data_IF_300819432376
#
_entry.id   IF_300819432376
#
_cell.length_a   1.000
_cell.length_b   1.000
_cell.length_c   1.000
_cell.angle_alpha   90.00
_cell.angle_beta   90.00
_cell.angle_gamma   90.00
#
_symmetry.space_group_name_H-M   'P 1'
#
loop_
_entity.id
_entity.type
_entity.pdbx_description
1 polymer ?
#
# COMPACT_ATOMS: atom_id res chain seq x y z
N UNK A 1 33.18 11.79 -45.56
CA UNK A 1 33.57 13.04 -44.40
C UNK A 1 32.18 13.95 -44.05
N UNK A 2 31.36 12.77 -42.87
CA UNK A 2 30.13 13.39 -42.71
C UNK A 2 30.40 13.17 -41.00
N UNK A 3 30.71 14.37 -40.39
CA UNK A 3 30.42 14.71 -38.71
C UNK A 3 29.64 14.62 -38.14
N UNK A 4 29.39 13.53 -36.97
CA UNK A 4 28.27 13.22 -36.14
C UNK A 4 28.70 13.53 -35.22
N UNK A 5 28.50 15.29 -34.53
CA UNK A 5 27.95 15.65 -33.52
C UNK A 5 26.88 15.21 -32.86
N UNK A 6 27.55 14.63 -31.55
CA UNK A 6 27.30 14.12 -30.49
C UNK A 6 27.05 15.44 -29.42
N UNK A 7 25.30 15.01 -28.83
CA UNK A 7 24.98 16.28 -27.98
C UNK A 7 25.02 15.46 -26.56
N UNK A 8 25.54 15.84 -25.46
CA UNK A 8 25.49 15.46 -23.95
C UNK A 8 24.52 16.03 -23.78
N UNK A 9 23.84 14.74 -23.25
CA UNK A 9 22.03 14.65 -22.06
C UNK A 9 23.04 15.16 -21.26
N UNK A 10 22.61 16.21 -20.56
CA UNK A 10 23.17 16.69 -19.41
C UNK A 10 21.22 16.04 -18.43
N UNK A 11 21.44 14.86 -17.95
CA UNK A 11 20.63 14.60 -16.81
C UNK A 11 21.13 15.00 -15.28
N UNK A 12 20.44 16.25 -15.21
CA UNK A 12 19.92 16.91 -14.09
C UNK A 12 19.46 15.70 -13.06
N UNK A 13 20.02 14.63 -11.97
CA UNK A 13 19.25 14.27 -11.05
C UNK A 13 19.03 15.15 -9.45
N UNK A 14 18.27 15.36 -9.74
CA UNK A 14 18.14 16.03 -8.48
C UNK A 14 17.95 14.58 -7.33
N UNK A 15 19.40 15.05 -6.71
CA UNK A 15 19.20 14.30 -5.31
C UNK A 15 18.50 14.64 -4.43
N UNK A 16 16.95 14.31 -3.71
CA UNK A 16 16.86 14.63 -2.92
C UNK A 16 16.76 13.89 -1.82
N UNK A 17 18.17 14.94 -1.15
CA UNK A 17 18.79 14.64 0.63
C UNK A 17 17.66 14.76 1.14
N UNK A 18 17.31 13.82 1.56
CA UNK A 18 16.27 13.88 2.97
C UNK A 18 17.53 13.84 4.06
N UNK A 19 17.46 14.69 5.00
CA UNK A 19 17.81 15.00 6.03
C UNK A 19 17.36 14.08 7.70
N UNK A 20 17.78 13.17 7.33
CA UNK A 20 17.61 11.96 8.86
C UNK A 20 18.18 12.93 9.85
N UNK A 21 17.98 13.64 10.70
CA UNK A 21 18.15 14.12 11.72
C UNK A 21 18.49 12.63 12.95
N UNK A 22 19.53 12.52 12.93
CA UNK A 22 20.03 11.50 14.20
C UNK A 22 20.01 12.14 15.27
N UNK A 23 20.30 11.45 16.40
CA UNK A 23 20.22 11.49 18.35
C UNK A 23 20.88 12.36 18.97
N UNK A 24 22.28 12.72 17.68
CA UNK A 24 23.47 13.71 18.43
C UNK A 24 23.43 14.67 17.21
N UNK A 25 22.50 15.11 16.71
CA UNK A 25 22.84 16.47 15.48
C UNK A 25 22.55 17.28 16.00
N UNK A 26 23.27 18.40 16.13
CA UNK A 26 23.19 20.36 16.88
C UNK A 26 22.08 20.70 15.58
N UNK A 27 20.80 21.33 15.28
CA UNK A 27 19.82 21.94 14.47
C UNK A 27 21.35 23.42 13.89
N UNK A 28 20.58 22.82 12.25
CA UNK A 28 21.77 23.60 12.07
C UNK A 28 21.53 25.26 12.49
N UNK A 29 22.90 26.15 11.87
CA UNK A 29 22.46 27.30 12.35
C UNK A 29 22.06 28.41 11.26
N UNK A 30 21.08 28.93 11.92
CA UNK A 30 20.12 30.02 11.40
C UNK A 30 18.95 28.92 10.91
N UNK A 31 18.19 28.48 11.20
CA UNK A 31 17.20 27.17 10.87
C UNK A 31 16.29 27.31 12.04
N UNK A 32 15.04 28.14 12.78
CA UNK A 32 14.69 27.97 13.54
C UNK A 32 13.54 27.13 13.73
N UNK A 33 12.50 26.55 12.59
CA UNK A 33 11.94 25.59 12.76
C UNK A 33 13.17 24.60 13.09
N UNK A 34 14.19 23.93 13.04
CA UNK A 34 15.09 23.07 13.14
C UNK A 34 14.99 23.02 14.92
N UNK A 35 15.16 24.35 15.33
CA UNK A 35 15.70 24.89 16.91
C UNK A 35 14.40 24.43 17.85
N UNK A 36 13.28 24.30 17.10
CA UNK A 36 11.91 23.99 17.58
C UNK A 36 11.16 22.73 17.50
N UNK A 37 11.80 22.01 16.35
CA UNK A 37 11.51 20.24 16.42
C UNK A 37 12.58 19.55 17.41
N UNK A 38 13.74 20.04 17.83
CA UNK A 38 14.54 19.59 18.36
C UNK A 38 14.24 19.61 19.77
N UNK A 39 13.79 20.80 20.36
CA UNK A 39 13.22 21.25 21.46
C UNK A 39 11.98 20.30 21.72
N UNK A 40 10.64 19.99 20.74
CA UNK A 40 10.14 19.46 20.96
C UNK A 40 10.30 17.61 20.88
N UNK A 41 10.92 16.84 20.29
CA UNK A 41 11.92 15.68 20.79
C UNK A 41 12.14 15.51 21.59
N UNK A 42 13.26 16.66 22.48
CA UNK A 42 13.88 16.48 23.47
C UNK A 42 12.67 16.34 25.01
N UNK A 43 11.65 17.60 24.60
CA UNK A 43 10.22 17.17 25.81
C UNK A 43 9.62 15.86 25.50
N UNK A 44 9.38 15.46 24.37
CA UNK A 44 8.59 14.37 23.90
C UNK A 44 9.23 13.11 24.90
N UNK A 45 10.46 12.97 24.50
CA UNK A 45 10.97 11.94 24.45
C UNK A 45 11.40 11.84 26.64
N UNK A 46 11.60 13.02 26.98
CA UNK A 46 11.49 13.03 28.43
C UNK A 46 9.77 12.93 29.20
N UNK A 47 8.81 13.11 28.14
CA UNK A 47 7.49 12.85 29.00
C UNK A 47 7.35 14.24 29.51
N UNK A 48 7.85 15.35 29.19
CA UNK A 48 7.48 16.38 29.67
C UNK A 48 5.87 17.04 28.64
N UNK A 49 5.17 16.90 28.81
CA UNK A 49 3.85 17.77 28.41
C UNK A 49 3.95 19.27 28.98
N UNK A 50 4.45 19.51 30.00
CA UNK A 50 4.33 21.01 29.83
C UNK A 50 5.29 21.66 29.18
N UNK A 51 6.81 21.32 28.83
CA UNK A 51 7.57 21.58 28.26
C UNK A 51 7.01 21.91 26.56
N UNK A 52 6.43 20.30 26.30
CA UNK A 52 5.72 20.29 24.72
C UNK A 52 4.76 21.69 24.23
N UNK A 53 4.05 21.54 25.34
CA UNK A 53 2.79 22.50 25.54
C UNK A 53 4.01 24.00 25.27
N UNK A 54 4.63 24.46 25.76
CA UNK A 54 5.13 25.63 25.63
C UNK A 54 5.38 26.38 24.70
N UNK A 55 5.99 24.93 23.46
CA UNK A 55 6.75 25.14 22.38
C UNK A 55 5.26 25.52 21.24
N UNK A 56 4.21 25.70 21.81
CA UNK A 56 3.15 25.71 21.14
C UNK A 56 2.97 27.84 21.59
N UNK A 57 2.11 28.01 20.19
CA UNK A 57 1.11 29.52 20.62
C UNK A 57 0.02 29.25 21.65
N UNK A 58 0.16 30.21 22.20
CA UNK A 58 -1.13 30.38 22.57
C UNK A 58 -2.81 29.70 22.30
N UNK A 59 -2.89 30.27 21.29
CA UNK A 59 -4.37 29.48 20.25
C UNK A 59 -3.92 28.73 19.18
N UNK A 60 -2.53 27.94 19.54
CA UNK A 60 -2.27 26.61 18.58
C UNK A 60 -3.51 25.91 18.23
N UNK A 61 -3.07 25.26 17.27
CA UNK A 61 -3.82 24.01 16.90
C UNK A 61 -2.85 22.42 16.87
N UNK A 62 -3.66 21.22 17.08
CA UNK A 62 -2.92 19.85 16.45
C UNK A 62 -4.28 19.52 16.20
N UNK A 63 -4.08 18.89 15.27
CA UNK A 63 -4.98 17.72 14.72
C UNK A 63 -4.74 16.70 14.54
N UNK A 64 -4.50 15.44 15.39
CA UNK A 64 -3.93 14.34 15.72
C UNK A 64 -3.86 13.63 14.11
N UNK A 65 -3.60 12.26 14.44
CA UNK A 65 -3.55 11.37 12.72
C UNK A 65 -5.44 10.53 12.95
N UNK A 66 -6.57 10.62 14.00
CA UNK A 66 -7.81 10.64 13.91
C UNK A 66 -8.20 11.78 13.22
N UNK A 67 -8.21 12.66 12.89
CA UNK A 67 -8.49 13.92 12.85
C UNK A 67 -9.17 15.14 13.64
N UNK A 68 -8.71 14.47 15.37
CA UNK A 68 -9.25 14.85 16.19
C UNK A 68 -8.48 16.12 16.35
N UNK A 69 -9.29 17.79 16.75
CA UNK A 69 -8.74 19.11 16.99
C UNK A 69 -8.88 19.47 18.24
N UNK A 70 -7.49 19.80 18.87
CA UNK A 70 -7.33 20.30 20.13
C UNK A 70 -6.37 21.44 19.53
N UNK A 71 -7.33 22.28 20.07
CA UNK A 71 -7.38 23.70 20.01
C UNK A 71 -6.94 24.46 21.52
N UNK A 72 -5.73 25.16 21.38
CA UNK A 72 -5.33 25.79 22.32
C UNK A 72 -3.67 25.29 23.26
N UNK A 73 -2.95 25.95 23.81
CA UNK A 73 -1.94 25.20 24.52
C UNK A 73 -2.31 24.49 25.68
N UNK A 74 -3.41 25.20 25.98
CA UNK A 74 -3.71 23.89 27.30
C UNK A 74 -4.66 23.12 27.18
N UNK A 75 -5.35 23.08 26.15
CA UNK A 75 -5.69 21.61 25.74
C UNK A 75 -4.68 20.95 25.39
N UNK A 76 -4.15 21.30 24.42
CA UNK A 76 -3.02 20.39 23.48
C UNK A 76 -2.00 19.45 25.18
N UNK A 77 -1.72 20.39 26.46
CA UNK A 77 -1.04 19.79 27.24
C UNK A 77 -1.82 19.13 27.87
N UNK A 78 -3.42 19.36 27.91
CA UNK A 78 -4.05 18.40 28.61
C UNK A 78 -3.90 16.66 28.06
N UNK A 79 -4.01 16.68 26.50
CA UNK A 79 -3.82 15.63 26.03
C UNK A 79 -2.53 14.96 25.70
N UNK A 80 -1.17 15.76 25.77
CA UNK A 80 -0.03 15.39 25.85
C UNK A 80 -0.03 14.62 27.44
N UNK A 81 -0.65 14.73 28.68
CA UNK A 81 -0.02 14.37 29.78
C UNK A 81 -0.96 13.13 29.96
N UNK A 82 -2.37 12.67 29.15
CA UNK A 82 -2.87 11.88 29.44
C UNK A 82 -1.98 10.59 28.50
N UNK A 83 -1.72 11.32 27.15
CA UNK A 83 -1.00 10.56 26.37
C UNK A 83 0.35 9.53 27.01
N UNK A 84 1.01 11.04 28.10
CA UNK A 84 2.43 10.31 28.34
C UNK A 84 2.06 9.12 29.70
N UNK A 85 0.60 9.36 30.43
CA UNK A 85 0.45 8.72 31.95
C UNK A 85 -0.25 7.35 30.74
N UNK A 86 -0.89 7.39 29.74
CA UNK A 86 -1.42 6.30 28.88
C UNK A 86 -0.20 5.13 28.40
N UNK A 87 1.03 5.75 28.15
CA UNK A 87 1.80 4.99 27.14
C UNK A 87 3.97 5.91 27.79
N UNK A 88 4.05 5.83 28.89
CA UNK A 88 4.98 6.02 29.33
C UNK A 88 6.38 5.44 28.52
N UNK A 89 7.56 6.20 28.47
CA UNK A 89 8.73 5.94 27.64
C UNK A 89 9.07 5.51 26.04
N UNK A 90 7.53 6.27 25.85
CA UNK A 90 7.97 6.74 23.99
C UNK A 90 8.75 7.35 23.99
N UNK A 91 9.87 7.52 22.45
CA UNK A 91 10.32 7.98 22.16
C UNK A 91 9.67 8.47 20.59
N UNK A 92 10.04 10.00 20.45
CA UNK A 92 10.00 10.33 18.54
C UNK A 92 11.01 10.68 18.29
N UNK A 93 11.36 10.07 16.95
CA UNK A 93 11.70 10.92 15.81
C UNK A 93 11.44 11.33 15.01
N UNK A 94 12.25 12.51 13.66
CA UNK A 94 11.55 13.09 12.94
C UNK A 94 12.50 13.25 11.31
N UNK A 95 11.65 12.92 10.04
CA UNK A 95 12.52 12.77 9.41
C UNK A 95 11.82 13.89 8.67
N UNK A 96 12.44 15.20 8.22
CA UNK A 96 12.32 16.45 7.34
C UNK A 96 12.32 16.12 6.30
N UNK A 97 11.07 16.36 5.38
CA UNK A 97 11.18 16.19 4.11
C UNK A 97 11.82 17.83 3.58
N UNK A 98 10.59 18.73 3.76
CA UNK A 98 11.24 20.06 3.61
C UNK A 98 10.57 21.14 4.54
N UNK A 99 11.63 22.43 4.77
CA UNK A 99 10.95 23.43 5.37
C UNK A 99 11.42 24.67 4.49
N UNK A 100 9.79 25.15 4.26
CA UNK A 100 9.69 26.40 3.17
C UNK A 100 9.28 27.34 4.13
N UNK A 101 9.62 28.92 3.63
CA UNK A 101 9.36 30.42 4.25
C UNK A 101 7.46 30.74 3.42
N UNK A 102 6.76 30.94 4.47
CA UNK A 102 5.76 31.43 3.72
C UNK A 102 5.48 32.99 3.65
N UNK A 103 6.21 34.02 4.48
CA UNK A 103 6.48 35.05 4.61
C UNK A 103 7.73 35.50 5.60
N UNK A 104 7.75 36.08 6.41
CA UNK A 104 8.94 36.62 7.36
C UNK A 104 8.72 35.97 8.62
N UNK A 105 7.37 35.83 8.82
CA UNK A 105 7.58 35.47 9.88
C UNK A 105 6.45 34.23 10.19
N UNK A 106 6.20 33.21 9.29
CA UNK A 106 5.57 31.95 8.68
C UNK A 106 6.77 31.29 8.50
N UNK A 107 6.40 29.77 8.72
CA UNK A 107 7.22 28.54 8.27
C UNK A 107 6.76 27.42 8.30
N UNK A 108 6.38 26.76 7.31
CA UNK A 108 6.07 25.23 7.11
C UNK A 108 7.33 24.38 6.63
N UNK A 109 6.93 23.48 7.71
CA UNK A 109 7.98 22.19 7.93
C UNK A 109 7.08 20.87 7.36
N UNK A 110 7.07 20.29 6.34
CA UNK A 110 6.33 18.78 6.32
C UNK A 110 7.55 17.61 6.72
N UNK A 111 7.30 16.43 6.93
CA UNK A 111 7.89 15.31 7.07
C UNK A 111 6.92 13.57 7.52
N UNK A 112 8.03 12.61 8.26
CA UNK A 112 7.34 11.92 8.90
C UNK A 112 8.03 12.04 10.56
N UNK A 113 7.17 11.71 11.18
CA UNK A 113 7.11 11.50 12.83
C UNK A 113 7.40 9.59 13.01
N UNK A 114 8.21 9.70 14.00
CA UNK A 114 8.27 7.74 14.31
C UNK A 114 8.52 7.98 15.84
N UNK A 115 7.42 7.62 16.52
CA UNK A 115 7.40 6.81 17.66
C UNK A 115 7.53 5.68 18.38
N UNK A 116 8.80 5.33 19.13
CA UNK A 116 9.03 4.22 19.21
C UNK A 116 8.07 3.81 20.80
N UNK A 117 7.56 2.30 20.85
CA UNK A 117 7.26 2.43 22.23
C UNK A 117 8.59 1.87 23.01
N UNK A 118 8.47 1.43 24.49
CA UNK A 118 9.38 0.64 24.92
C UNK A 118 9.39 -0.71 25.11
N UNK A 119 8.75 -1.54 24.25
CA UNK A 119 8.83 -2.48 23.80
C UNK A 119 9.27 -2.59 22.38
N UNK A 120 9.72 -1.89 21.57
CA UNK A 120 10.17 -1.52 20.16
C UNK A 120 9.12 -1.14 18.76
N UNK A 121 7.43 -1.42 19.96
CA UNK A 121 7.06 -0.91 18.24
C UNK A 121 7.27 0.18 17.98
N UNK A 122 6.79 0.79 16.75
CA UNK A 122 6.93 1.63 15.78
C UNK A 122 5.90 2.15 15.18
N UNK A 123 5.42 3.37 15.18
CA UNK A 123 4.60 4.21 14.42
C UNK A 123 4.80 5.21 13.66
N UNK A 124 4.65 5.09 12.55
CA UNK A 124 4.54 6.41 11.61
C UNK A 124 3.89 7.15 11.47
N UNK A 125 3.64 8.70 11.07
CA UNK A 125 2.99 9.71 11.12
C UNK A 125 3.16 10.42 10.10
N UNK A 126 2.47 11.40 8.82
CA UNK A 126 3.10 12.26 8.08
C UNK A 126 2.63 13.21 8.70
N UNK A 127 3.71 14.45 8.74
CA UNK A 127 3.20 15.71 10.24
C UNK A 127 3.26 17.07 8.68
N UNK A 128 2.48 17.93 8.81
CA UNK A 128 2.70 19.40 8.68
C UNK A 128 2.98 20.39 9.71
N UNK A 129 3.94 20.61 10.08
CA UNK A 129 3.72 22.16 11.02
C UNK A 129 4.43 23.43 10.56
N UNK A 130 3.21 23.86 11.09
CA UNK A 130 3.61 25.51 10.70
C UNK A 130 3.91 26.49 11.98
N UNK A 131 5.10 26.91 11.83
CA UNK A 131 5.50 27.64 12.83
C UNK A 131 5.22 29.25 12.50
N UNK A 132 4.91 29.68 13.78
CA UNK A 132 4.72 31.50 12.98
C UNK A 132 5.59 31.90 14.55
N UNK A 133 6.27 33.08 14.31
CA UNK A 133 6.71 34.30 15.49
C UNK A 133 5.84 34.90 16.04
N UNK A 134 6.24 34.86 17.21
CA UNK A 134 5.11 35.12 18.43
C UNK A 134 6.08 36.00 19.33
N UNK A 135 6.41 37.31 19.00
CA UNK A 135 7.02 38.19 19.73
C UNK A 135 8.49 37.99 18.66
N UNK A 136 9.69 37.85 19.38
CA UNK A 136 11.03 37.37 19.23
C UNK A 136 11.04 35.88 18.88
N UNK A 137 10.14 35.17 19.53
CA UNK A 137 10.42 33.62 19.29
C UNK A 137 9.21 32.79 18.45
N UNK A 138 9.94 31.67 18.19
CA UNK A 138 9.49 30.86 16.62
C UNK A 138 8.61 29.68 17.47
N UNK A 139 6.98 29.68 17.54
CA UNK A 139 6.76 28.71 18.06
C UNK A 139 5.53 27.97 16.67
N UNK A 140 4.94 26.70 17.87
CA UNK A 140 4.46 25.93 16.59
C UNK A 140 2.82 26.82 16.81
N UNK A 141 2.61 27.22 15.70
CA UNK A 141 0.79 27.13 15.15
C UNK A 141 -0.26 26.54 15.11
N UNK A 142 0.46 25.66 13.79
CA UNK A 142 -0.27 24.43 14.18
C UNK A 142 0.56 22.93 13.90
N UNK A 143 -0.07 22.02 14.17
CA UNK A 143 0.38 20.79 13.84
C UNK A 143 -1.05 19.85 13.19
N UNK A 144 -0.67 19.12 11.87
CA UNK A 144 -1.44 18.65 11.38
C UNK A 144 -0.70 17.08 11.01
N UNK A 145 -1.11 15.85 11.74
CA UNK A 145 -1.07 14.78 11.79
C UNK A 145 -1.44 14.15 10.79
N UNK A 146 -0.86 12.94 9.90
CA UNK A 146 -1.80 12.23 8.95
C UNK A 146 -1.18 10.58 9.24
N UNK A 147 -2.31 9.73 9.52
CA UNK A 147 -1.64 8.45 9.66
C UNK A 147 -0.97 8.24 8.58
N UNK A 148 0.20 7.78 8.23
CA UNK A 148 0.88 7.31 6.76
C UNK A 148 -0.05 6.63 6.14
N UNK A 149 -0.91 7.28 4.80
CA UNK A 149 -1.04 6.31 3.91
C UNK A 149 -0.73 4.74 3.61
N UNK A 150 -1.42 3.95 4.45
CA UNK A 150 -1.25 2.65 4.09
C UNK A 150 -0.60 2.23 2.74
N UNK A 151 0.92 1.97 2.76
CA UNK A 151 1.08 1.95 1.40
C UNK A 151 0.17 0.19 0.77
N UNK A 152 -0.37 0.42 -0.58
CA UNK A 152 -1.37 -0.62 -0.71
C UNK A 152 -0.66 -1.97 -0.33
N UNK A 153 -0.90 -2.54 0.93
CA UNK A 153 -0.24 -3.78 1.06
C UNK A 153 -1.02 -4.49 -0.25
N UNK A 154 0.17 -5.58 -0.71
CA UNK A 154 -0.21 -7.38 -1.32
C UNK A 154 -1.82 -7.21 -0.72
N UNK A 155 -2.16 -7.63 0.33
CA UNK A 155 -3.17 -8.44 1.06
C UNK A 155 -4.37 -6.94 0.93
N UNK A 156 -4.07 -5.87 0.70
CA UNK A 156 -5.03 -4.86 0.36
C UNK A 156 -5.31 -5.04 -1.09
N UNK A 157 -4.62 -5.10 -2.02
CA UNK A 157 -4.94 -4.98 -3.38
C UNK A 157 -5.41 -6.22 -3.83
N UNK A 158 -5.47 -7.15 -2.80
CA UNK A 158 -6.18 -9.01 -3.09
C UNK A 158 -7.29 -8.54 -2.77
N UNK A 159 -8.10 -7.52 -1.69
CA UNK A 159 -9.17 -7.54 -1.14
C UNK A 159 -10.77 -7.57 -1.90
N UNK A 160 -10.77 -6.90 -3.19
CA UNK A 160 -11.58 -6.89 -4.23
C UNK A 160 -11.62 -8.17 -4.83
N UNK A 161 -10.77 -9.07 -4.76
CA UNK A 161 -11.19 -10.79 -5.39
C UNK A 161 -11.45 -11.77 -4.00
N UNK A 162 -11.48 -10.99 -2.53
CA UNK A 162 -11.80 -11.84 -1.59
C UNK A 162 -13.26 -12.85 -1.74
N UNK A 163 -13.98 -12.38 -2.76
CA UNK A 163 -15.43 -12.71 -3.08
C UNK A 163 -15.03 -14.12 -3.87
N UNK A 164 -13.99 -14.32 -3.98
CA UNK A 164 -13.55 -15.80 -4.58
C UNK A 164 -13.52 -17.03 -3.49
N UNK A 165 -13.14 -16.83 -2.70
CA UNK A 165 -12.62 -17.48 -1.38
C UNK A 165 -13.93 -18.66 -1.52
N UNK A 166 -13.22 -19.75 -0.96
CA UNK A 166 -14.43 -21.18 -1.16
C UNK A 166 -14.19 -21.92 -1.53
N UNK A 167 -14.98 -22.93 -2.03
CA UNK A 167 -15.21 -23.99 -2.72
C UNK A 167 -16.50 -23.54 -3.75
N UNK A 168 -16.28 -24.25 -5.07
CA UNK A 168 -16.97 -23.87 -5.95
C UNK A 168 -17.50 -24.82 -7.14
N UNK A 169 -18.18 -25.11 -8.05
CA UNK A 169 -18.53 -26.34 -8.91
C UNK A 169 -18.94 -25.69 -10.12
N UNK A 170 -18.13 -26.05 -11.03
CA UNK A 170 -18.92 -25.58 -12.79
C UNK A 170 -19.52 -26.42 -13.08
N UNK A 171 -21.15 -26.10 -13.49
CA UNK A 171 -21.98 -26.06 -14.12
C UNK A 171 -21.88 -26.31 -15.38
N UNK A 172 -22.92 -27.08 -16.40
CA UNK A 172 -23.21 -27.48 -17.23
C UNK A 172 -21.73 -27.47 -18.25
N UNK A 173 -20.53 -28.23 -17.67
CA UNK A 173 -19.51 -29.51 -18.46
C UNK A 173 -19.56 -30.47 -18.78
N UNK A 174 -18.94 -30.22 -19.77
CA UNK A 174 -19.02 -32.26 -19.99
C UNK A 174 -18.11 -32.39 -19.11
N UNK A 175 -16.93 -31.72 -18.84
CA UNK A 175 -16.24 -32.11 -17.16
C UNK A 175 -16.59 -31.16 -16.02
N UNK A 176 -17.58 -32.37 -15.21
CA UNK A 176 -16.83 -31.31 -14.09
C UNK A 176 -15.93 -30.78 -13.23
N UNK A 177 -15.91 -29.51 -13.02
CA UNK A 177 -14.66 -28.62 -12.72
C UNK A 177 -15.07 -28.28 -11.15
N UNK A 178 -14.15 -28.46 -10.30
CA UNK A 178 -14.14 -28.14 -8.61
C UNK A 178 -13.01 -26.72 -8.64
N UNK A 179 -13.70 -26.05 -8.24
CA UNK A 179 -12.27 -25.21 -7.38
C UNK A 179 -12.53 -24.78 -5.63
N UNK A 180 -10.98 -25.02 -5.50
CA UNK A 180 -11.11 -24.54 -3.95
C UNK A 180 -9.98 -23.38 -4.02
N UNK A 181 -10.85 -21.92 -2.81
CA UNK A 181 -10.21 -20.88 -3.25
C UNK A 181 -9.27 -20.52 -1.67
N UNK A 182 -8.43 -20.43 -1.43
CA UNK A 182 -8.24 -20.06 0.10
C UNK A 182 -7.05 -18.77 -0.07
N UNK A 183 -7.62 -18.02 1.05
CA UNK A 183 -6.15 -16.82 1.03
C UNK A 183 -4.87 -17.67 1.67
N UNK A 184 -3.69 -17.49 1.23
CA UNK A 184 -2.46 -17.80 1.93
C UNK A 184 -1.34 -17.03 1.94
N UNK A 185 -0.78 -17.23 2.99
CA UNK A 185 0.55 -15.59 3.55
C UNK A 185 0.11 -14.67 3.82
N UNK A 186 -1.27 -14.68 5.04
CA UNK A 186 -1.61 -13.69 5.37
C UNK A 186 -2.22 -12.82 4.95
N UNK A 187 -2.96 -13.24 3.55
CA UNK A 187 -3.75 -12.35 2.59
C UNK A 187 -2.86 -12.13 1.23
N UNK A 188 -1.55 -11.94 1.46
CA UNK A 188 -0.58 -10.97 0.43
C UNK A 188 -0.98 -12.40 -0.83
N UNK A 189 -1.23 -14.06 -0.55
CA UNK A 189 -1.91 -14.50 -2.03
C UNK A 189 -3.13 -15.37 -1.84
N UNK A 190 -3.52 -15.37 -2.87
CA UNK A 190 -4.82 -16.35 -2.96
C UNK A 190 -4.56 -17.68 -4.00
N UNK A 191 -4.91 -18.42 -3.16
CA UNK A 191 -4.24 -20.59 -4.51
C UNK A 191 -5.65 -20.63 -4.24
N UNK A 192 -5.45 -20.68 -5.75
CA UNK A 192 -6.77 -21.26 -6.82
C UNK A 192 -6.43 -22.87 -6.51
N UNK A 193 -6.96 -23.90 -6.29
CA UNK A 193 -6.95 -25.15 -6.85
C UNK A 193 -7.86 -25.62 -7.73
N UNK A 194 -7.61 -26.09 -8.87
CA UNK A 194 -8.78 -26.80 -9.60
C UNK A 194 -8.53 -28.32 -10.15
N UNK A 195 -9.98 -28.78 -10.14
CA UNK A 195 -9.91 -30.52 -10.66
C UNK A 195 -10.84 -30.34 -11.36
N UNK A 196 -10.52 -31.25 -12.44
CA UNK A 196 -11.15 -31.42 -13.40
C UNK A 196 -11.54 -33.16 -13.51
N UNK A 197 -12.37 -33.51 -14.08
CA UNK A 197 -13.29 -35.05 -14.04
C UNK A 197 -13.81 -34.92 -12.57
N UNK A 198 -14.19 -36.20 -12.33
CA UNK A 198 -14.75 -36.83 -10.94
C UNK A 198 -13.58 -36.66 -10.26
N UNK A 199 -13.31 -35.77 -8.96
CA UNK A 199 -12.16 -35.87 -8.00
C UNK A 199 -11.04 -35.80 -8.51
N UNK A 200 -11.38 -34.58 -9.97
CA UNK A 200 -9.62 -34.70 -10.26
C UNK A 200 -8.95 -35.61 -11.30
N UNK A 201 -9.83 -37.03 -12.01
CA UNK A 201 -9.15 -38.02 -12.41
C UNK A 201 -8.98 -37.45 -13.86
N UNK A 202 -9.34 -36.50 -14.45
CA UNK A 202 -8.90 -36.00 -15.49
C UNK A 202 -7.56 -34.51 -15.56
N UNK A 203 -7.28 -34.38 -14.48
CA UNK A 203 -6.28 -33.48 -14.21
C UNK A 203 -6.60 -32.37 -13.38
N UNK A 204 -5.37 -31.49 -12.77
CA UNK A 204 -5.24 -30.65 -11.79
C UNK A 204 -4.79 -29.41 -12.13
N UNK A 205 -5.19 -28.30 -11.48
CA UNK A 205 -4.03 -26.92 -11.66
C UNK A 205 -3.98 -26.42 -10.24
N UNK A 206 -3.09 -25.89 -10.59
CA UNK A 206 -3.04 -24.97 -8.75
C UNK A 206 -2.63 -23.30 -9.76
N UNK A 207 -3.68 -21.92 -9.33
CA UNK A 207 -2.77 -20.80 -9.36
C UNK A 207 -2.91 -20.24 -8.61
N UNK A 208 -1.67 -19.67 -8.31
CA UNK A 208 -1.34 -18.36 -7.23
C UNK A 208 -1.19 -16.93 -7.41
N UNK A 209 -2.41 -16.61 -6.84
CA UNK A 209 -3.06 -15.10 -7.40
C UNK A 209 -2.04 -14.00 -6.51
N UNK A 210 -1.75 -13.06 -7.22
CA UNK A 210 -0.87 -12.21 -5.85
C UNK A 210 -0.44 -10.72 -6.78
N UNK A 211 -0.31 -9.69 -6.17
CA UNK A 211 -0.03 -8.13 -6.40
C UNK A 211 1.81 -7.71 -6.53
N UNK A 212 1.64 -7.46 -7.92
CA UNK A 212 3.18 -7.37 -8.12
C UNK A 212 2.94 -5.62 -7.99
N UNK A 213 3.77 -5.55 -7.34
CA UNK A 213 4.18 -4.08 -6.49
C UNK A 213 5.08 -3.10 -7.56
N UNK A 214 5.51 -3.90 -8.58
CA UNK A 214 6.98 -3.54 -9.60
C UNK A 214 5.77 -2.83 -10.73
N UNK A 215 4.69 -3.37 -10.99
CA UNK A 215 4.15 -3.27 -12.54
C UNK A 215 2.47 -3.00 -11.98
N UNK A 216 2.24 -2.59 -10.49
CA UNK A 216 1.24 -2.08 -9.91
C UNK A 216 -0.21 -2.57 -10.36
N UNK A 217 -0.30 -4.17 -10.03
CA UNK A 217 -1.36 -4.93 -11.11
C UNK A 217 -1.44 -6.59 -10.41
N UNK A 218 -2.52 -6.83 -10.04
CA UNK A 218 -2.65 -8.44 -9.92
C UNK A 218 -2.33 -8.88 -10.79
N UNK A 219 -1.74 -10.63 -10.69
CA UNK A 219 -1.24 -11.29 -11.63
C UNK A 219 -1.05 -12.65 -11.17
N UNK A 220 -1.26 -13.82 -11.59
CA UNK A 220 -1.20 -15.04 -11.41
C UNK A 220 -0.33 -15.94 -12.44
N UNK A 221 -0.14 -17.51 -11.47
CA UNK A 221 0.94 -17.76 -12.26
C UNK A 221 0.18 -19.46 -11.92
N UNK A 222 -0.21 -20.53 -13.06
CA UNK A 222 -0.70 -21.73 -12.75
C UNK A 222 0.17 -22.73 -13.22
N UNK A 223 0.69 -24.06 -12.62
CA UNK A 223 0.80 -24.68 -13.11
C UNK A 223 -0.45 -26.05 -12.90
N UNK A 224 -0.37 -26.30 -14.24
CA UNK A 224 -0.85 -27.78 -14.46
C UNK A 224 -0.39 -29.16 -14.13
N UNK A 225 -1.29 -30.72 -14.02
CA UNK A 225 -0.66 -31.53 -13.50
C UNK A 225 0.08 -32.27 -14.72
N UNK A 226 0.21 -31.74 -15.94
CA UNK A 226 0.49 -32.16 -16.73
C UNK A 226 2.26 -31.90 -17.53
N UNK A 227 2.28 -30.64 -16.59
CA UNK A 227 3.87 -29.83 -16.60
C UNK A 227 3.60 -28.85 -17.22
N UNK A 228 2.50 -28.59 -17.84
CA UNK A 228 2.25 -26.96 -18.21
C UNK A 228 2.23 -25.88 -17.54
N UNK A 229 2.58 -24.80 -17.96
CA UNK A 229 2.21 -23.26 -17.02
C UNK A 229 1.74 -22.46 -17.66
N UNK A 230 1.32 -21.55 -17.39
CA UNK A 230 0.72 -20.09 -17.11
C UNK A 230 0.72 -18.92 -16.72
N UNK A 231 0.99 -17.43 -17.07
CA UNK A 231 1.13 -16.63 -15.96
C UNK A 231 -0.07 -15.64 -17.23
N UNK A 232 -0.95 -14.64 -16.14
CA UNK A 232 -1.58 -13.94 -15.93
C UNK A 232 -1.92 -12.86 -15.28
N UNK A 233 -2.10 -11.46 -16.35
CA UNK A 233 -2.72 -10.41 -15.85
C UNK A 233 -4.08 -10.12 -15.59
N UNK A 234 -4.55 -9.57 -14.38
CA UNK A 234 -5.95 -9.30 -14.23
C UNK A 234 -6.40 -7.97 -13.95
N UNK A 235 -7.28 -7.28 -14.85
CA UNK A 235 -7.81 -6.21 -15.02
C UNK A 235 -9.49 -6.37 -14.57
N UNK A 236 -9.45 -5.35 -13.93
CA UNK A 236 -11.23 -4.63 -13.57
C UNK A 236 -11.52 -3.65 -14.05
N UNK A 237 -13.12 -4.12 -14.34
CA UNK A 237 -14.01 -2.69 -14.61
C UNK A 237 -14.38 -2.24 -13.43
N UNK A 238 -14.32 -2.63 -12.50
CA UNK A 238 -15.33 -2.35 -11.20
C UNK A 238 -16.13 -3.66 -11.34
N UNK A 239 -16.92 -4.33 -12.24
CA UNK A 239 -17.93 -5.19 -11.80
C UNK A 239 -17.02 -6.45 -12.29
N UNK A 240 -16.32 -6.45 -12.88
CA UNK A 240 -15.84 -7.91 -13.80
C UNK A 240 -14.10 -7.64 -13.80
N UNK A 241 -13.71 -9.25 -14.23
CA UNK A 241 -12.71 -9.29 -14.19
C UNK A 241 -12.21 -9.97 -15.47
N UNK A 242 -10.67 -8.99 -16.34
CA UNK A 242 -10.35 -9.76 -17.38
C UNK A 242 -9.12 -10.35 -17.12
N UNK A 243 -8.77 -11.10 -17.69
CA UNK A 243 -7.53 -12.25 -17.43
C UNK A 243 -7.13 -12.13 -18.65
N UNK A 244 -5.71 -11.60 -19.12
CA UNK A 244 -5.04 -12.03 -20.31
C UNK A 244 -3.86 -13.03 -19.72
N UNK A 245 -3.73 -14.26 -20.76
CA UNK A 245 -2.99 -14.84 -20.04
C UNK A 245 -2.13 -15.49 -20.99
N UNK A 246 -0.95 -15.78 -20.74
CA UNK A 246 0.27 -16.73 -22.03
C UNK A 246 0.74 -17.87 -20.99
N UNK A 247 0.36 -18.95 -22.02
CA UNK A 247 0.83 -20.54 -21.70
C UNK A 247 2.56 -20.80 -22.30
N UNK A 248 2.81 -21.91 -21.77
CA UNK A 248 3.47 -22.99 -22.38
C UNK A 248 2.91 -24.46 -21.95
N UNK A 249 2.70 -25.25 -23.22
CA UNK A 249 1.81 -26.30 -22.95
C UNK A 249 3.48 -27.89 -22.61
N UNK A 250 3.03 -28.56 -21.85
CA UNK A 250 4.16 -29.67 -21.63
C UNK A 250 5.11 -29.79 -23.11
N UNK A 251 4.25 -29.67 -24.10
CA UNK A 251 5.37 -30.07 -25.36
C UNK A 251 5.92 -28.68 -25.98
N UNK A 252 5.99 -27.48 -25.03
CA UNK A 252 6.63 -26.81 -25.13
C UNK A 252 5.89 -25.61 -26.31
N UNK A 253 5.03 -26.18 -27.02
CA UNK A 253 3.81 -24.98 -27.83
C UNK A 253 3.37 -23.80 -27.02
N UNK A 254 3.33 -22.58 -27.16
CA UNK A 254 3.35 -21.17 -26.54
C UNK A 254 1.56 -21.04 -26.71
N UNK A 255 0.84 -20.68 -25.87
CA UNK A 255 -0.59 -20.45 -26.27
C UNK A 255 -0.59 -18.93 -25.84
N UNK A 256 -2.20 -18.61 -25.80
CA UNK A 256 -2.49 -17.20 -24.88
C UNK A 256 -4.16 -17.69 -24.99
N UNK A 257 -4.73 -16.67 -23.95
CA UNK A 257 -5.97 -16.77 -23.89
C UNK A 257 -6.49 -15.39 -23.02
N UNK A 258 -7.70 -14.51 -23.36
CA UNK A 258 -8.65 -14.08 -22.62
C UNK A 258 -10.05 -14.52 -21.85
N UNK A 259 -9.36 -14.57 -19.85
CA UNK A 259 -11.00 -15.10 -19.48
C UNK A 259 -11.21 -13.89 -18.92
N UNK A 260 -12.75 -13.58 -19.01
CA UNK A 260 -13.77 -12.72 -18.50
C UNK A 260 -14.21 -13.52 -17.41
N UNK A 261 -14.30 -12.99 -15.86
CA UNK A 261 -14.82 -13.42 -14.88
C UNK A 261 -15.82 -12.49 -14.11
N UNK A 262 -17.20 -12.67 -14.08
CA UNK A 262 -18.28 -11.81 -14.08
C UNK A 262 -19.22 -12.73 -12.86
N UNK A 263 -18.93 -11.58 -11.53
CA UNK A 263 -19.43 -12.36 -10.31
C UNK A 263 -21.05 -11.57 -10.80
N UNK A 264 -21.87 -13.14 -10.32
CA UNK A 264 -23.38 -12.52 -9.72
C UNK A 264 -23.52 -11.38 -8.03
N UNK A 265 -24.55 -11.00 -8.63
CA UNK A 265 -25.04 -10.03 -7.74
C UNK A 265 -25.26 -10.62 -6.52
N UNK A 266 -26.00 -12.23 -6.00
CA UNK A 266 -25.88 -12.49 -5.16
C UNK A 266 -24.79 -13.25 -4.01
N UNK A 267 -23.84 -13.33 -4.46
CA UNK A 267 -22.50 -13.13 -4.11
C UNK A 267 -21.81 -15.13 -4.25
N UNK A 268 -22.67 -15.60 -4.53
CA UNK A 268 -23.13 -16.80 -4.70
C UNK A 268 -22.65 -17.98 -5.85
N UNK A 269 -22.51 -17.14 -6.94
CA UNK A 269 -22.38 -17.68 -8.16
C UNK A 269 -21.32 -16.77 -9.36
N UNK A 270 -21.15 -17.21 -10.02
CA UNK A 270 -19.76 -16.64 -10.84
C UNK A 270 -19.78 -17.14 -12.16
N UNK A 271 -19.62 -15.91 -13.99
CA UNK A 271 -19.70 -16.58 -14.74
C UNK A 271 -17.69 -16.75 -15.16
N UNK A 272 -17.29 -17.42 -16.51
CA UNK A 272 -16.14 -17.45 -16.68
C UNK A 272 -16.30 -18.06 -17.89
N UNK A 273 -15.72 -16.80 -19.20
CA UNK A 273 -15.96 -17.09 -20.37
C UNK A 273 -14.51 -16.81 -21.09
N UNK A 274 -14.30 -17.72 -21.94
CA UNK A 274 -13.11 -17.36 -22.52
C UNK A 274 -12.64 -17.14 -24.19
N UNK A 275 -12.09 -15.89 -24.47
CA UNK A 275 -11.99 -15.41 -26.30
C UNK A 275 -10.46 -15.11 -26.56
N UNK A 276 -10.43 -15.14 -27.87
CA UNK A 276 -8.67 -15.20 -28.15
C UNK A 276 -7.95 -15.91 -27.75
N UNK A 277 -8.91 -17.21 -27.93
CA UNK A 277 -7.81 -18.47 -27.64
C UNK A 277 -7.21 -18.90 -28.59
N UNK A 278 -5.36 -19.13 -28.50
CA UNK A 278 -4.50 -19.47 -29.49
C UNK A 278 -3.87 -20.65 -28.80
N UNK A 279 -3.34 -22.28 -29.56
CA UNK A 279 -2.25 -22.67 -29.16
C UNK A 279 -1.56 -23.09 -30.13
N UNK A 280 -0.51 -23.07 -29.77
CA UNK A 280 0.74 -23.31 -31.12
C UNK A 280 1.02 -22.50 -32.81
N UNK A 281 -0.09 -21.46 -32.87
CA UNK A 281 -0.48 -20.35 -33.30
C UNK A 281 -1.75 -21.04 -33.97
N UNK A 282 -2.56 -21.48 -33.54
CA UNK A 282 -3.83 -22.07 -33.95
C UNK A 282 -4.89 -21.54 -33.20
N UNK A 283 -5.76 -21.05 -33.57
CA UNK A 283 -7.05 -19.95 -32.66
C UNK A 283 -7.66 -21.17 -32.27
N UNK A 284 -8.40 -21.29 -31.17
CA UNK A 284 -9.01 -22.10 -30.26
C UNK A 284 -10.42 -21.73 -30.22
N UNK A 285 -11.76 -22.20 -30.10
CA UNK A 285 -12.86 -22.22 -29.81
C UNK A 285 -12.96 -21.44 -28.74
N UNK A 286 -14.15 -20.48 -28.66
CA UNK A 286 -14.90 -19.80 -27.70
C UNK A 286 -14.56 -20.84 -26.25
N UNK A 287 -14.43 -20.19 -25.40
CA UNK A 287 -14.56 -20.91 -23.78
C UNK A 287 -15.58 -20.92 -22.98
N UNK A 288 -16.91 -21.59 -22.83
CA UNK A 288 -17.90 -21.22 -22.16
C UNK A 288 -18.88 -20.75 -22.69
N UNK A 289 -19.85 -19.89 -21.51
CA UNK A 289 -19.88 -19.23 -20.68
C UNK A 289 -19.82 -20.41 -19.68
N UNK A 290 -18.97 -21.00 -18.54
CA UNK A 290 -18.78 -21.95 -17.73
C UNK A 290 -19.39 -20.79 -16.14
N UNK A 291 -20.86 -21.42 -15.51
CA UNK A 291 -21.02 -20.76 -14.32
C UNK A 291 -20.36 -21.79 -12.97
N UNK A 292 -20.38 -21.25 -12.10
CA UNK A 292 -19.34 -21.89 -10.82
C UNK A 292 -20.36 -21.24 -10.07
N UNK A 293 -20.77 -22.31 -8.91
CA UNK A 293 -21.52 -22.00 -7.40
C UNK A 293 -20.85 -22.54 -6.93
N UNK A 294 -21.16 -21.85 -5.30
CA UNK A 294 -20.90 -22.21 -4.63
C UNK A 294 -21.30 -22.98 -3.74
N UNK A 295 -20.02 -24.05 -3.62
CA UNK A 295 -20.44 -25.35 -2.72
C UNK A 295 -20.55 -25.38 -1.38
N UNK A 296 -21.84 -25.19 -0.51
CA UNK A 296 -21.77 -25.65 0.79
C UNK A 296 -20.90 -26.66 2.02
#
# INVERSE_FOLDING_TARGET
MTHRIHLPTLIAGLALVSAVWAADEKAPEGNPAATVALAYREAFNAGNASQLADLHGKDAAWIDSNGNVHSGRDAIRAVLAKAFTAAPGRTIEFVVDQVRPLGDDVLLETGSSIVTGPDGERSTSAYTTVYAKDGDEWRIAQITETAPATEPSPASQLSALQWLEGKWRGEDTQRPITLEIVEAQNGNFLTIKYAFGENGSEGASTEIVGYDAAEDRVRSWTFDSAGGFSEAVWQSDGANWLLVSKSVNPDGTRGSSQLEIRPAADGRSFTVEGYNRESGGVPMPKLGPVKFTAVK
#
